data_IF_496428959224
#
_entry.id   IF_496428959224
#
_cell.length_a   1.000
_cell.length_b   1.000
_cell.length_c   1.000
_cell.angle_alpha   90.00
_cell.angle_beta   90.00
_cell.angle_gamma   90.00
#
_symmetry.space_group_name_H-M   'P 1'
#
loop_
_entity.id
_entity.type
_entity.pdbx_description
1 polymer ?
#
# COMPACT_ATOMS: atom_id res chain seq x y z
N UNK A 1 5.49 -4.53 -2.10
CA UNK A 1 4.00 -4.30 -2.21
C UNK A 1 3.23 -3.85 -1.12
N UNK A 2 2.60 -2.94 -0.60
CA UNK A 2 1.64 -2.44 0.06
C UNK A 2 0.11 -2.57 -0.14
N UNK A 3 -0.18 -3.36 0.73
CA UNK A 3 -2.04 -4.04 0.73
C UNK A 3 -2.07 -3.41 1.92
N UNK A 4 -3.52 -2.35 1.20
CA UNK A 4 -4.74 -1.97 2.71
C UNK A 4 -5.62 -1.40 2.41
N UNK A 5 -7.07 -2.08 2.34
CA UNK A 5 -8.44 -2.07 1.76
C UNK A 5 -8.74 -0.56 2.17
N UNK A 6 -8.60 0.08 3.02
CA UNK A 6 -8.79 1.39 3.13
C UNK A 6 -7.89 2.70 2.70
N UNK A 7 -6.96 2.34 2.53
CA UNK A 7 -5.73 3.12 2.03
C UNK A 7 -6.18 4.06 1.19
N UNK A 8 -6.38 5.27 1.29
CA UNK A 8 -6.44 6.57 0.95
C UNK A 8 -5.21 7.95 0.53
N UNK A 9 -5.25 8.32 -0.74
CA UNK A 9 -3.85 9.15 -0.86
C UNK A 9 -4.29 10.50 -0.42
N UNK A 10 -5.26 11.03 -0.04
CA UNK A 10 -5.40 12.08 0.49
C UNK A 10 -5.58 12.18 2.36
N UNK A 11 -5.36 10.86 2.50
CA UNK A 11 -5.61 10.77 3.92
C UNK A 11 -4.48 10.48 4.51
N UNK A 12 -4.21 11.36 5.92
CA UNK A 12 -2.65 11.65 6.19
C UNK A 12 -2.61 10.20 6.95
N UNK A 13 -3.01 9.39 7.47
CA UNK A 13 -3.01 8.43 8.02
C UNK A 13 -2.42 7.49 7.62
N UNK A 14 -2.85 7.62 6.00
CA UNK A 14 -2.66 6.45 4.89
C UNK A 14 -1.10 6.67 4.24
N UNK A 15 -1.36 7.73 3.69
CA UNK A 15 -0.17 8.51 3.38
C UNK A 15 0.92 8.83 3.88
N UNK A 16 1.28 8.63 5.19
CA UNK A 16 2.46 9.18 5.96
C UNK A 16 3.45 8.32 5.99
N UNK A 17 2.80 7.03 6.19
CA UNK A 17 3.00 5.50 6.81
C UNK A 17 3.78 4.98 5.26
N UNK A 18 2.82 5.27 4.22
CA UNK A 18 3.21 5.08 2.58
C UNK A 18 4.89 5.61 2.08
N UNK A 19 4.40 6.91 2.11
CA UNK A 19 5.63 7.64 2.15
C UNK A 19 6.92 7.19 2.66
N UNK A 20 6.92 6.82 3.75
CA UNK A 20 8.12 6.58 4.69
C UNK A 20 8.20 5.18 4.25
N UNK A 21 7.56 4.51 4.21
CA UNK A 21 7.56 2.87 3.01
C UNK A 21 8.54 3.55 1.68
N UNK A 22 8.00 3.70 0.85
CA UNK A 22 8.77 4.70 -0.37
C UNK A 22 10.42 5.32 -0.18
N UNK A 23 10.35 6.06 0.76
CA UNK A 23 11.61 6.71 0.98
C UNK A 23 12.47 5.35 1.41
N UNK A 24 11.88 4.72 2.66
CA UNK A 24 13.09 3.44 2.63
C UNK A 24 13.24 2.67 1.86
N UNK A 25 12.34 2.38 0.72
CA UNK A 25 12.50 1.33 -0.33
C UNK A 25 13.89 2.48 -1.40
N UNK A 26 13.30 3.18 -1.67
CA UNK A 26 14.24 4.06 -2.11
C UNK A 26 15.40 4.56 -1.89
N UNK A 27 15.84 4.85 -0.50
CA UNK A 27 17.17 4.90 -0.32
C UNK A 27 17.66 3.61 0.73
N UNK A 28 17.30 2.29 0.66
CA UNK A 28 17.66 1.23 0.71
C UNK A 28 19.04 0.48 0.10
N UNK A 29 19.82 -0.27 0.87
CA UNK A 29 20.79 -0.78 0.23
C UNK A 29 20.68 -1.69 -1.38
N UNK A 30 19.82 -1.70 -1.48
CA UNK A 30 19.13 -2.32 -2.47
C UNK A 30 18.03 -1.11 -3.86
N UNK A 31 18.30 -0.48 -5.29
CA UNK A 31 17.40 0.00 -5.51
C UNK A 31 16.08 -0.32 -6.05
N UNK A 32 15.24 0.19 -5.33
CA UNK A 32 14.20 -0.22 -5.31
C UNK A 32 13.35 0.88 -5.75
N UNK A 33 12.80 1.10 -7.12
CA UNK A 33 12.24 2.06 -7.63
C UNK A 33 10.45 2.23 -8.64
N UNK A 34 10.32 0.94 -7.75
CA UNK A 34 8.67 0.98 -7.90
C UNK A 34 8.12 -0.10 -6.71
N UNK A 35 6.66 0.54 -6.48
CA UNK A 35 5.93 0.29 -5.79
C UNK A 35 4.97 -0.42 -6.07
N UNK A 36 4.04 -1.28 -5.69
CA UNK A 36 3.06 -1.67 -5.72
C UNK A 36 1.94 -1.65 -4.99
N UNK A 37 0.97 -1.06 -4.64
CA UNK A 37 -0.45 -0.54 -3.96
C UNK A 37 -1.38 -0.95 -4.30
N UNK A 38 -1.99 -2.14 -3.19
CA UNK A 38 -3.36 -2.74 -3.48
C UNK A 38 -4.66 -1.94 -2.42
N UNK A 39 -5.57 -1.49 -3.07
CA UNK A 39 -6.44 -1.32 -2.13
C UNK A 39 -8.05 -1.60 -2.32
N UNK A 40 -8.94 -1.18 -1.87
CA UNK A 40 -10.38 -1.74 -2.46
C UNK A 40 -10.69 0.02 -2.29
N UNK A 41 -12.18 -0.05 -3.28
CA UNK A 41 -13.65 1.09 -3.41
C UNK A 41 -13.89 0.36 -2.86
N UNK A 42 -14.43 1.50 -1.57
CA UNK A 42 -15.36 1.12 -0.25
C UNK A 42 -16.00 2.56 -0.14
N UNK A 43 -17.48 2.38 0.19
CA UNK A 43 -18.11 3.42 1.28
C UNK A 43 -18.23 4.33 -0.19
N UNK A 44 -18.03 6.07 -0.38
CA UNK A 44 -17.82 6.76 -1.34
C UNK A 44 -16.65 7.12 -1.90
N UNK A 45 -15.33 6.15 -1.71
CA UNK A 45 -14.11 6.46 -2.01
C UNK A 45 -14.52 5.98 -3.88
N UNK A 46 -14.21 6.98 -4.88
CA UNK A 46 -14.28 6.45 -6.07
C UNK A 46 -12.95 6.15 -7.07
N UNK A 47 -12.34 5.79 -7.81
CA UNK A 47 -11.22 5.47 -8.71
C UNK A 47 -10.58 7.24 -8.89
N UNK A 48 -11.46 7.84 -9.40
CA UNK A 48 -11.43 9.36 -9.64
C UNK A 48 -10.63 10.18 -8.13
N UNK A 49 -11.12 9.96 -7.59
CA UNK A 49 -10.98 10.49 -6.39
C UNK A 49 -9.24 9.77 -5.68
N UNK A 50 -9.21 8.73 -5.93
CA UNK A 50 -7.96 7.41 -5.71
C UNK A 50 -6.72 8.73 -6.86
N UNK A 51 -7.41 8.25 -8.02
CA UNK A 51 -5.90 9.02 -8.92
C UNK A 51 -6.10 10.46 -8.60
N UNK A 52 -6.66 11.53 -8.33
CA UNK A 52 -6.33 12.67 -8.19
C UNK A 52 -5.83 12.66 -6.56
N UNK A 53 -6.19 12.22 -5.77
CA UNK A 53 -5.18 12.11 -5.07
C UNK A 53 -3.67 11.63 -4.51
N UNK A 54 -3.44 10.55 -5.53
CA UNK A 54 -1.84 9.87 -5.77
C UNK A 54 -1.40 11.42 -6.45
N UNK A 55 -2.02 11.99 -7.51
CA UNK A 55 -1.67 12.97 -8.01
C UNK A 55 -1.21 14.26 -7.48
N UNK A 56 -2.17 14.66 -6.16
CA UNK A 56 -1.73 15.48 -6.03
C UNK A 56 -1.07 15.53 -4.58
N UNK A 57 -1.19 14.55 -3.87
CA UNK A 57 -0.69 14.58 -2.37
C UNK A 57 0.30 13.28 -2.68
N UNK A 58 0.71 12.13 -3.06
CA UNK A 58 1.67 11.30 -3.47
C UNK A 58 2.27 11.52 -4.46
N UNK A 59 2.38 11.66 -5.33
CA UNK A 59 3.66 12.46 -6.34
C UNK A 59 4.21 13.52 -6.72
N UNK A 60 3.60 14.36 -5.48
CA UNK A 60 4.98 15.61 -5.25
C UNK A 60 6.03 15.28 -4.24
N UNK A 61 5.83 14.00 -3.41
CA UNK A 61 6.18 13.63 -1.92
C UNK A 61 7.74 12.30 -3.30
N UNK A 62 7.22 12.19 -4.09
CA UNK A 62 7.82 10.80 -5.04
C UNK A 62 9.30 10.91 -4.27
N UNK A 63 10.23 10.05 -4.53
CA UNK A 63 12.01 9.93 -4.97
C UNK A 63 11.60 10.43 -6.89
N UNK A 64 12.62 10.62 -7.08
CA UNK A 64 12.77 11.17 -9.09
C UNK A 64 12.64 10.00 -9.59
N UNK A 65 12.46 9.59 -10.32
CA UNK A 65 11.80 8.39 -11.57
C UNK A 65 11.31 7.20 -10.54
N UNK A 66 11.25 7.25 -9.35
CA UNK A 66 10.17 6.30 -8.07
C UNK A 66 9.05 6.17 -9.33
N UNK A 67 8.33 4.77 -9.11
CA UNK A 67 7.30 4.65 -9.79
C UNK A 67 6.11 4.29 -9.05
N UNK A 68 4.99 4.35 -8.35
CA UNK A 68 3.69 3.53 -7.85
C UNK A 68 2.66 3.74 -8.59
N UNK A 69 2.82 1.76 -8.72
CA UNK A 69 1.42 1.82 -9.37
C UNK A 69 0.35 0.96 -8.54
N UNK A 70 -1.17 1.13 -8.60
CA UNK A 70 -2.24 1.00 -7.46
C UNK A 70 -2.74 0.39 -8.21
N UNK A 71 -3.39 -0.89 -8.00
CA UNK A 71 -4.08 -1.64 -8.53
C UNK A 71 -5.45 -1.52 -7.39
N UNK A 72 -6.60 -1.68 -8.12
CA UNK A 72 -7.83 -1.68 -6.86
C UNK A 72 -8.54 -3.48 -7.22
N UNK A 73 -8.78 -3.76 -6.21
CA UNK A 73 -9.07 -4.76 -5.82
C UNK A 73 -10.71 -4.89 -5.09
N UNK A 74 -11.43 -6.40 -5.30
CA UNK A 74 -12.43 -6.55 -5.18
C UNK A 74 -12.63 -6.16 -3.68
N UNK A 75 -13.38 -5.66 -2.86
CA UNK A 75 -13.71 -5.49 -1.39
C UNK A 75 -13.26 -6.64 -0.50
N UNK A 76 -14.44 -7.71 -1.23
CA UNK A 76 -14.70 -8.87 -0.65
C UNK A 76 -13.47 -9.77 -0.70
N UNK A 77 -12.52 -9.40 -1.50
CA UNK A 77 -11.43 -10.22 -1.19
C UNK A 77 -9.94 -9.87 -0.67
N UNK A 78 -10.19 -8.87 0.00
CA UNK A 78 -8.80 -7.96 0.59
C UNK A 78 -9.71 -7.39 1.59
N UNK A 79 -9.11 -8.39 2.87
CA UNK A 79 -9.14 -7.66 4.46
C UNK A 79 -8.56 -7.01 5.26
N UNK A 80 -7.40 -8.03 4.76
CA UNK A 80 -5.94 -7.96 5.12
C UNK A 80 -4.78 -6.66 4.93
N UNK A 81 -4.59 -6.15 5.86
CA UNK A 81 -3.39 -5.20 5.61
C UNK A 81 -1.34 -5.88 5.73
N UNK A 82 -0.90 -5.91 4.94
CA UNK A 82 0.27 -6.57 4.22
C UNK A 82 1.69 -5.29 3.81
N UNK A 83 2.21 -5.58 4.52
CA UNK A 83 3.63 -5.10 3.49
C UNK A 83 4.43 -6.51 3.05
N UNK A 84 4.88 -6.37 1.58
CA UNK A 84 5.13 -8.11 1.24
C UNK A 84 6.28 -7.24 0.11
N UNK A 85 7.48 -8.35 0.97
CA UNK A 85 8.35 -7.85 -0.20
C UNK A 85 8.84 -9.16 -0.92
N UNK A 86 9.82 -9.39 -1.57
CA UNK A 86 10.16 -10.96 -2.12
C UNK A 86 11.03 -11.67 -0.69
N UNK A 87 11.38 -10.76 0.42
CA UNK A 87 11.45 -12.03 1.34
C UNK A 87 10.93 -12.01 2.84
N UNK A 88 10.27 -11.01 3.07
CA UNK A 88 9.65 -10.50 4.62
C UNK A 88 8.30 -10.39 4.17
N UNK A 89 7.18 -10.33 5.02
CA UNK A 89 6.44 -10.24 4.73
C UNK A 89 5.46 -9.84 6.01
N UNK A 90 5.00 -8.49 6.43
CA UNK A 90 4.40 -8.21 8.06
C UNK A 90 3.09 -8.01 7.72
N UNK A 91 1.97 -8.24 8.77
CA UNK A 91 0.65 -8.05 8.51
C UNK A 91 0.60 -7.01 9.39
N UNK A 92 -0.34 -6.77 9.90
CA UNK A 92 -1.23 -5.29 10.76
C UNK A 92 -2.46 -5.76 10.79
N UNK A 93 -2.54 -5.78 11.86
CA UNK A 93 -4.15 -6.18 12.65
C UNK A 93 -5.14 -4.63 12.65
N UNK A 94 -4.40 -3.83 13.20
CA UNK A 94 -5.28 -2.43 13.49
C UNK A 94 -4.92 -1.70 12.13
N UNK A 95 -4.09 -1.67 11.26
CA UNK A 95 -3.84 -0.57 10.55
C UNK A 95 -2.44 0.20 10.30
N UNK A 96 -2.15 1.42 9.84
CA UNK A 96 -1.01 2.24 10.08
C UNK A 96 -1.89 3.52 10.45
N UNK A 97 -2.90 3.57 11.06
CA UNK A 97 -3.77 4.32 11.50
C UNK A 97 -3.33 4.65 13.29
N UNK A 98 -1.65 5.67 13.17
CA UNK A 98 -1.05 6.59 13.90
C UNK A 98 -1.76 7.43 15.10
N UNK A 99 -3.43 8.04 14.01
CA UNK A 99 -3.31 8.89 14.68
C UNK A 99 -4.68 9.80 15.33
N UNK A 100 -5.23 8.23 15.84
CA UNK A 100 -6.51 7.77 16.68
C UNK A 100 -6.34 7.54 18.04
N UNK A 101 -5.91 6.86 18.45
CA UNK A 101 -5.58 6.32 19.36
C UNK A 101 -4.53 6.60 20.67
N UNK A 102 -4.30 7.08 21.43
CA UNK A 102 -3.28 6.83 22.64
C UNK A 102 -3.33 5.61 23.28
N UNK A 103 -3.78 4.84 23.16
CA UNK A 103 -3.54 3.33 23.29
C UNK A 103 -3.30 2.37 22.09
N UNK A 104 -2.88 3.22 20.68
CA UNK A 104 -2.00 3.04 19.71
C UNK A 104 -0.92 2.12 20.22
N UNK A 105 0.18 2.23 21.05
CA UNK A 105 1.02 1.44 21.55
C UNK A 105 0.88 0.08 21.37
N UNK A 106 -0.07 -0.74 20.86
CA UNK A 106 -0.43 -1.75 20.91
C UNK A 106 -1.01 -2.19 19.38
N UNK A 107 -0.32 -1.73 18.59
CA UNK A 107 -0.58 -2.39 17.02
C UNK A 107 0.12 -3.53 16.67
N UNK A 108 -0.43 -4.93 16.70
CA UNK A 108 -0.19 -5.82 16.32
C UNK A 108 0.73 -5.87 14.94
N UNK A 109 1.44 -6.13 15.18
CA UNK A 109 2.91 -6.00 13.66
C UNK A 109 3.17 -7.95 13.75
N UNK A 110 2.50 -8.81 12.86
CA UNK A 110 3.24 -10.19 13.18
C UNK A 110 3.87 -10.29 11.92
N UNK A 111 5.17 -10.87 11.89
CA UNK A 111 6.12 -10.97 10.83
C UNK A 111 5.18 -12.50 10.23
N UNK A 112 4.74 -12.44 8.96
CA UNK A 112 3.90 -13.65 8.17
C UNK A 112 5.06 -15.16 8.05
N UNK A 113 4.97 -16.04 8.51
CA UNK A 113 5.41 -17.28 8.50
C UNK A 113 5.95 -17.37 6.88
N UNK A 114 7.33 -18.32 6.60
CA UNK A 114 7.48 -17.55 4.76
C UNK A 114 6.20 -18.56 3.99
N UNK A 115 5.09 -19.48 4.02
CA UNK A 115 4.43 -20.22 3.62
C UNK A 115 3.07 -18.83 3.50
N UNK A 116 2.79 -19.06 4.56
CA UNK A 116 2.17 -17.69 4.48
C UNK A 116 2.16 -16.55 3.69
N UNK A 117 3.50 -15.81 3.86
CA UNK A 117 4.10 -14.88 2.97
C UNK A 117 4.15 -15.11 1.49
N UNK A 118 4.71 -16.23 1.22
CA UNK A 118 4.33 -16.87 -0.28
C UNK A 118 2.93 -16.86 -0.80
N UNK A 119 2.07 -17.11 -0.27
CA UNK A 119 0.26 -17.70 -0.55
C UNK A 119 0.16 -15.87 -0.91
N UNK A 120 0.16 -15.02 0.29
CA UNK A 120 -0.24 -13.40 -0.22
C UNK A 120 0.50 -13.10 -1.24
N UNK A 121 1.75 -13.06 -1.13
CA UNK A 121 2.62 -12.57 -2.24
C UNK A 121 1.86 -13.13 -3.65
N UNK A 122 1.71 -14.36 -4.00
CA UNK A 122 1.47 -14.83 -4.81
C UNK A 122 0.19 -14.48 -5.51
N UNK A 123 -1.00 -14.51 -4.41
CA UNK A 123 -2.42 -13.83 -4.50
C UNK A 123 -2.00 -12.29 -5.03
N UNK A 124 -1.15 -11.39 -4.58
CA UNK A 124 -1.23 -9.86 -5.44
C UNK A 124 -0.71 -9.62 -6.46
N UNK A 125 0.37 -10.77 -6.48
CA UNK A 125 0.93 -10.90 -7.82
C UNK A 125 0.06 -10.98 -8.78
N UNK A 126 -1.26 -11.79 -8.81
CA UNK A 126 -2.11 -11.94 -9.60
C UNK A 126 -3.11 -10.60 -10.21
N UNK A 127 -2.68 -10.32 -11.62
CA UNK A 127 -3.61 -9.39 -12.25
C UNK A 127 -4.42 -9.37 -12.38
N UNK A 128 -5.03 -10.81 -12.87
CA UNK A 128 -6.44 -10.98 -12.87
C UNK A 128 -7.68 -10.83 -12.26
N UNK A 129 -7.46 -10.35 -11.04
CA UNK A 129 -8.11 -10.37 -10.06
C UNK A 129 -8.71 -8.64 -10.14
N UNK A 130 -7.12 -8.02 -10.87
CA UNK A 130 -7.71 -6.68 -9.99
C UNK A 130 -8.75 -5.76 -11.04
N UNK A 131 -9.58 -4.92 -10.47
CA UNK A 131 -10.35 -3.93 -10.98
C UNK A 131 -10.37 -2.83 -12.17
N UNK A 132 -10.28 -2.96 -13.27
CA UNK A 132 -9.94 -1.84 -14.47
C UNK A 132 -8.20 -1.93 -14.09
N UNK A 133 -7.62 -0.79 -15.06
CA UNK A 133 -6.26 -0.76 -15.04
C UNK A 133 -5.38 -0.12 -14.27
N UNK A 134 -4.71 -0.52 -13.80
CA UNK A 134 -3.58 -0.01 -12.32
C UNK A 134 -3.64 1.43 -12.77
N UNK A 135 -3.38 1.93 -11.65
CA UNK A 135 -3.07 4.08 -11.65
C UNK A 135 -1.77 4.01 -11.70
N UNK A 136 -0.58 5.07 -12.46
CA UNK A 136 0.18 4.82 -12.13
C UNK A 136 0.68 6.47 -12.56
N UNK A 137 1.55 6.80 -11.58
CA UNK A 137 2.33 7.58 -11.30
C UNK A 137 3.95 7.55 -10.90
N UNK A 138 4.88 8.70 -11.60
CA UNK A 138 6.14 8.31 -11.73
C UNK A 138 6.28 9.55 -10.90
N UNK A 139 7.40 10.04 -9.75
CA UNK A 139 7.92 10.98 -9.13
C UNK A 139 8.82 11.69 -10.22
N UNK A 140 8.60 13.20 -10.04
CA UNK A 140 9.34 13.88 -10.96
C UNK A 140 11.04 14.36 -10.37
#
# INVERSE_FOLDING_TARGET
MFIDPYFHPSDDRYRRPFIEFINRLAGGRRQCRRALVFTAIQGDKTRAELQRGLVEHVKPLLPARFEVEMSIWPSNQMHDRFVLTKQVGYSFGHGLDEATYQDAIEVNIHRLAETARHAEYRKFSNTAIRQGEPIVIVGT
#
